data_IF_688688724553
#
_entry.id   IF_688688724553
#
_cell.length_a   1.000
_cell.length_b   1.000
_cell.length_c   1.000
_cell.angle_alpha   90.00
_cell.angle_beta   90.00
_cell.angle_gamma   90.00
#
_symmetry.space_group_name_H-M   'P 1'
#
loop_
_entity.id
_entity.type
_entity.pdbx_description
1 polymer ?
#
# COMPACT_ATOMS: atom_id res chain seq x y z
N UNK A 1 15.14 39.47 -0.45
CA UNK A 1 15.58 38.13 -0.46
C UNK A 1 14.81 37.35 0.67
N UNK A 2 12.78 37.31 0.32
CA UNK A 2 12.03 36.86 0.99
C UNK A 2 11.62 36.02 -0.18
N UNK A 3 11.45 36.50 -1.65
CA UNK A 3 10.92 35.31 -2.71
C UNK A 3 11.56 34.28 -3.09
N UNK A 4 12.59 33.66 -2.71
CA UNK A 4 13.18 32.46 -2.60
C UNK A 4 12.51 31.59 -2.21
N UNK A 5 12.28 31.97 -0.60
CA UNK A 5 11.52 30.89 0.38
C UNK A 5 10.22 30.47 0.08
N UNK A 6 9.70 31.28 -0.42
CA UNK A 6 8.29 30.74 -1.13
C UNK A 6 8.06 29.38 -2.48
N UNK A 7 9.11 29.33 -3.22
CA UNK A 7 8.91 28.30 -4.31
C UNK A 7 9.43 27.09 -3.62
N UNK A 8 9.52 26.63 -2.63
CA UNK A 8 10.31 25.64 -1.73
C UNK A 8 8.78 24.87 -1.07
N UNK A 9 8.17 25.67 -0.66
CA UNK A 9 6.54 25.43 -0.23
C UNK A 9 6.00 24.79 -1.43
N UNK A 10 6.39 25.00 -2.43
CA UNK A 10 5.20 24.00 -3.48
C UNK A 10 5.60 22.75 -4.29
N UNK A 11 7.24 22.53 -3.61
CA UNK A 11 7.56 21.59 -4.51
C UNK A 11 7.23 20.23 -3.30
N UNK A 12 5.96 20.28 -2.56
CA UNK A 12 5.87 19.27 -1.34
C UNK A 12 4.62 18.33 -1.97
N UNK A 13 4.03 18.87 -3.49
CA UNK A 13 3.14 18.51 -3.52
C UNK A 13 3.47 16.75 -4.72
N UNK A 14 3.71 16.13 -4.73
CA UNK A 14 4.03 14.74 -5.16
C UNK A 14 2.32 14.00 -5.70
N UNK A 15 2.01 14.25 -6.57
CA UNK A 15 1.00 13.63 -7.18
C UNK A 15 1.27 12.19 -6.77
N UNK A 16 0.70 11.24 -6.08
CA UNK A 16 0.98 9.51 -6.26
C UNK A 16 0.92 9.30 -6.69
N UNK A 17 1.29 8.57 -7.88
CA UNK A 17 0.63 8.14 -9.29
C UNK A 17 1.37 6.64 -8.81
N UNK A 18 0.15 5.60 -9.02
CA UNK A 18 0.30 4.16 -8.53
C UNK A 18 -1.28 4.00 -8.36
N UNK A 19 -1.85 2.40 -9.01
CA UNK A 19 -3.13 2.12 -8.00
C UNK A 19 -2.36 1.02 -6.97
N UNK A 20 -3.33 0.24 -5.89
CA UNK A 20 -3.16 -0.51 -4.77
C UNK A 20 -2.05 -1.86 -5.81
N UNK A 21 -2.52 -2.25 -6.90
CA UNK A 21 -2.13 -3.04 -7.46
C UNK A 21 -0.53 -2.56 -7.37
N UNK A 22 -0.38 -2.05 -7.95
CA UNK A 22 1.43 -1.49 -8.42
C UNK A 22 2.57 -1.97 -7.34
N UNK A 23 1.89 -1.92 -6.02
CA UNK A 23 2.83 -1.66 -4.67
C UNK A 23 2.28 -3.02 -3.77
N UNK A 24 1.07 -3.71 -3.94
CA UNK A 24 0.80 -5.01 -2.91
C UNK A 24 0.63 -5.97 -4.11
N UNK A 25 1.22 -7.01 -3.26
CA UNK A 25 1.34 -8.05 -3.61
C UNK A 25 0.67 -9.41 -2.98
N UNK A 26 0.17 -10.45 -3.29
CA UNK A 26 -0.47 -11.48 -2.59
C UNK A 26 0.43 -12.17 -0.90
N UNK A 27 -0.45 -11.91 0.23
CA UNK A 27 0.39 -12.31 1.14
C UNK A 27 0.91 -13.90 1.50
N UNK A 28 1.50 -14.49 1.38
CA UNK A 28 1.72 -16.23 1.65
C UNK A 28 2.26 -16.37 2.71
N UNK A 29 1.85 -16.93 3.79
CA UNK A 29 2.73 -16.51 5.07
C UNK A 29 3.13 -17.96 5.10
N UNK A 30 4.30 -18.28 6.08
CA UNK A 30 5.16 -19.68 6.03
C UNK A 30 4.16 -20.46 6.92
N UNK A 31 4.39 -21.76 7.15
CA UNK A 31 3.82 -22.43 8.41
C UNK A 31 4.16 -22.73 9.74
N UNK A 32 5.38 -21.72 9.76
CA UNK A 32 5.94 -21.28 11.16
C UNK A 32 5.46 -20.13 11.77
N UNK A 33 4.70 -19.41 11.08
CA UNK A 33 4.08 -17.64 11.20
C UNK A 33 2.67 -18.27 11.83
N UNK A 34 3.08 -17.32 13.02
CA UNK A 34 1.50 -17.48 14.33
C UNK A 34 0.93 -16.20 14.00
N UNK A 35 -0.35 -16.55 13.98
CA UNK A 35 -1.21 -15.16 13.65
C UNK A 35 -2.50 -15.27 14.65
N UNK A 36 -3.00 -13.85 14.90
CA UNK A 36 -4.27 -13.66 15.81
C UNK A 36 -5.20 -14.17 14.96
N UNK A 37 -6.38 -14.39 15.17
CA UNK A 37 -7.29 -14.40 14.32
C UNK A 37 -7.72 -13.64 13.14
N UNK A 38 -7.28 -12.32 14.27
CA UNK A 38 -7.86 -10.56 13.75
C UNK A 38 -6.94 -10.59 12.16
N UNK A 39 -5.33 -11.00 12.79
CA UNK A 39 -4.62 -10.73 11.45
C UNK A 39 -4.73 -11.91 10.24
N UNK A 40 -4.96 -13.41 10.54
CA UNK A 40 -5.53 -14.19 9.67
C UNK A 40 -6.89 -13.75 8.57
N UNK A 41 -7.79 -13.19 9.33
CA UNK A 41 -8.66 -12.62 8.33
C UNK A 41 -8.69 -11.41 7.15
N UNK A 42 -7.52 -10.62 8.16
CA UNK A 42 -7.26 -9.36 7.55
C UNK A 42 -6.15 -9.71 6.17
N UNK A 43 -5.29 -10.59 6.26
CA UNK A 43 -4.85 -11.51 5.13
C UNK A 43 -5.83 -11.60 3.59
N UNK A 44 -7.00 -13.06 4.74
CA UNK A 44 -7.41 -13.61 3.69
C UNK A 44 -8.37 -12.09 2.78
N UNK A 45 -8.80 -11.35 3.34
CA UNK A 45 -9.49 -10.32 3.01
C UNK A 45 -8.44 -9.20 2.17
N UNK A 46 -7.47 -9.08 2.12
CA UNK A 46 -6.19 -8.64 1.67
C UNK A 46 -6.43 -9.42 0.36
N UNK A 47 -6.10 -10.56 -0.04
CA UNK A 47 -6.05 -11.46 -1.17
C UNK A 47 -6.91 -11.73 -2.01
N UNK A 48 -8.47 -11.94 -0.93
CA UNK A 48 -9.67 -11.56 -1.79
C UNK A 48 -9.56 -10.40 -2.74
N UNK A 49 -9.73 -9.57 -2.18
CA UNK A 49 -9.69 -8.16 -2.78
C UNK A 49 -8.53 -8.27 -4.31
N UNK A 50 -7.23 -8.85 -3.55
CA UNK A 50 -5.93 -8.23 -5.00
C UNK A 50 -6.73 -9.44 -6.17
N UNK A 51 -6.92 -10.94 -5.62
CA UNK A 51 -7.69 -12.19 -6.98
C UNK A 51 -9.13 -11.21 -7.63
N UNK A 52 -9.23 -10.17 -6.89
CA UNK A 52 -11.26 -9.95 -7.67
C UNK A 52 -10.06 -8.04 -8.05
N UNK A 53 -9.79 -8.01 -7.54
CA UNK A 53 -9.06 -5.87 -8.71
C UNK A 53 -8.05 -6.00 -9.00
N UNK A 54 -7.09 -6.89 -8.70
CA UNK A 54 -5.64 -6.57 -9.35
C UNK A 54 -5.32 -8.29 -10.10
N UNK A 55 -5.81 -9.84 -10.20
CA UNK A 55 -5.94 -10.63 -10.80
C UNK A 55 -4.59 -11.54 -10.24
N UNK A 56 -4.37 -11.03 -9.23
CA UNK A 56 -3.36 -11.66 -8.40
C UNK A 56 -3.85 -12.99 -6.74
#
# INVERSE_FOLDING_TARGET
MTMILMIGLLSGCATVTGNFCDVADPIRPSVSDDFTIGTQRQILAHNEYGARACGW
#
